data_IF_776563540583
#
_entry.id   IF_776563540583
#
_cell.length_a   1.000
_cell.length_b   1.000
_cell.length_c   1.000
_cell.angle_alpha   90.00
_cell.angle_beta   90.00
_cell.angle_gamma   90.00
#
_symmetry.space_group_name_H-M   'P 1'
#
loop_
_entity.id
_entity.type
_entity.pdbx_description
1 polymer ?
#
# COMPACT_ATOMS: atom_id res chain seq x y z
N UNK A 1 127.02 25.15 112.06
CA UNK A 1 125.34 25.63 112.17
C UNK A 1 124.52 26.12 110.70
N UNK A 2 125.06 27.06 110.17
CA UNK A 2 124.54 27.61 108.48
C UNK A 2 124.84 26.46 108.09
N UNK A 3 125.59 25.43 107.17
CA UNK A 3 126.14 24.55 106.32
C UNK A 3 124.71 23.53 106.47
N UNK A 4 124.01 23.57 107.67
CA UNK A 4 123.35 22.36 107.73
C UNK A 4 121.87 23.04 107.47
N UNK A 5 121.29 24.28 107.22
CA UNK A 5 120.50 25.03 107.02
C UNK A 5 120.56 25.44 105.31
N UNK A 6 121.51 25.62 104.86
CA UNK A 6 121.58 25.69 103.08
C UNK A 6 121.32 24.18 102.57
N UNK A 7 121.91 23.25 103.02
CA UNK A 7 121.64 21.83 102.91
C UNK A 7 120.28 21.74 102.42
N UNK A 8 119.41 22.33 104.06
CA UNK A 8 117.71 21.69 104.05
C UNK A 8 117.00 22.70 103.24
N UNK A 9 117.43 24.05 103.19
CA UNK A 9 116.55 24.85 101.89
C UNK A 9 117.01 24.51 100.61
N UNK A 10 118.29 23.65 100.08
CA UNK A 10 118.52 23.12 98.80
C UNK A 10 116.95 21.61 98.58
N UNK A 11 117.84 21.10 99.35
CA UNK A 11 116.35 19.73 99.69
C UNK A 11 114.95 20.18 99.84
N UNK A 12 114.70 21.25 100.04
CA UNK A 12 113.09 22.07 99.89
C UNK A 12 112.71 22.26 98.68
N UNK A 13 113.44 23.28 98.21
CA UNK A 13 113.70 23.55 96.85
C UNK A 13 113.55 22.62 96.02
N UNK A 14 114.46 21.71 95.45
CA UNK A 14 114.87 20.21 94.89
C UNK A 14 113.41 19.61 95.14
N UNK A 15 112.89 19.54 96.39
CA UNK A 15 111.67 18.83 95.96
C UNK A 15 110.35 19.64 95.69
N UNK A 16 109.99 20.54 96.07
CA UNK A 16 109.08 21.74 95.35
C UNK A 16 109.23 21.85 94.16
N UNK A 17 110.48 22.16 93.29
CA UNK A 17 110.23 21.55 92.03
C UNK A 17 109.83 20.75 91.07
N UNK A 18 110.77 19.58 92.18
CA UNK A 18 110.14 18.21 91.65
C UNK A 18 109.17 17.88 91.87
N UNK A 19 107.62 18.43 92.47
CA UNK A 19 106.71 18.13 92.87
C UNK A 19 105.68 19.07 91.86
N UNK A 20 106.55 20.43 91.67
CA UNK A 20 105.88 20.98 90.67
C UNK A 20 105.96 20.59 89.11
N UNK A 21 107.29 19.55 88.39
CA UNK A 21 107.01 19.59 87.83
C UNK A 21 106.26 18.02 87.44
N UNK A 22 106.02 17.35 88.35
CA UNK A 22 105.31 16.42 88.38
C UNK A 22 103.82 16.56 88.12
N UNK A 23 103.45 17.59 89.15
CA UNK A 23 102.10 18.14 88.91
C UNK A 23 101.82 18.79 87.28
N UNK A 24 102.62 19.76 86.74
CA UNK A 24 103.11 19.97 85.01
C UNK A 24 102.65 18.42 84.64
N UNK A 25 103.26 17.85 85.16
CA UNK A 25 103.09 16.55 83.84
C UNK A 25 101.53 15.53 84.09
N UNK A 26 100.94 15.58 85.28
CA UNK A 26 99.88 15.20 85.03
C UNK A 26 99.16 16.23 84.79
N UNK A 27 99.01 17.71 84.60
CA UNK A 27 97.91 18.30 83.78
C UNK A 27 98.01 18.65 82.90
N UNK A 28 99.52 18.39 81.86
CA UNK A 28 99.56 17.98 80.63
C UNK A 28 98.88 16.74 80.03
N UNK A 29 99.36 15.89 80.99
CA UNK A 29 98.57 14.30 80.35
C UNK A 29 97.24 14.52 80.39
N UNK A 30 96.17 15.31 81.64
CA UNK A 30 95.09 15.59 81.64
C UNK A 30 94.34 16.51 80.31
N UNK A 31 95.31 17.56 79.97
CA UNK A 31 94.91 18.31 79.15
C UNK A 31 94.80 17.93 77.93
N UNK A 32 96.17 17.11 77.40
CA UNK A 32 96.35 15.70 76.01
C UNK A 32 94.59 15.03 75.81
N UNK A 33 94.41 14.32 77.09
CA UNK A 33 93.18 13.38 76.91
C UNK A 33 92.16 14.59 76.86
N UNK A 34 92.01 15.54 77.40
CA UNK A 34 90.55 16.32 77.46
C UNK A 34 90.23 16.75 75.83
N UNK A 35 91.53 17.46 75.22
CA UNK A 35 91.56 17.76 74.08
C UNK A 35 91.85 16.21 73.03
N UNK A 36 91.73 15.67 73.18
CA UNK A 36 91.60 14.23 71.99
C UNK A 36 89.89 13.79 72.41
N UNK A 37 89.50 14.03 73.75
CA UNK A 37 87.92 13.82 73.97
C UNK A 37 86.98 15.03 72.97
N UNK A 38 87.23 16.18 73.13
CA UNK A 38 87.37 17.04 72.81
C UNK A 38 86.73 16.83 71.28
N UNK A 39 88.38 16.62 70.38
CA UNK A 39 88.20 16.50 69.57
C UNK A 39 87.43 15.50 68.42
N UNK A 40 86.82 14.20 69.28
CA UNK A 40 86.23 12.99 68.84
C UNK A 40 84.84 13.44 68.98
N UNK A 41 84.86 14.15 70.05
CA UNK A 41 82.83 14.73 70.37
C UNK A 41 82.95 15.55 69.02
N UNK A 42 83.86 16.21 68.66
CA UNK A 42 83.64 17.81 67.72
C UNK A 42 82.85 17.08 66.24
N UNK A 43 84.37 15.75 66.16
CA UNK A 43 84.26 14.44 65.20
C UNK A 43 82.41 13.73 64.98
N UNK A 44 81.91 13.61 65.91
CA UNK A 44 81.04 13.25 66.11
C UNK A 44 79.86 13.77 65.60
N UNK A 45 79.84 15.11 66.63
CA UNK A 45 78.70 16.19 66.03
C UNK A 45 78.70 16.19 64.73
N UNK A 46 80.32 16.35 63.59
CA UNK A 46 79.88 16.94 62.36
C UNK A 46 79.54 15.27 61.65
N UNK A 47 80.03 14.25 61.85
CA UNK A 47 78.70 13.46 61.53
C UNK A 47 77.53 13.30 61.39
N UNK A 48 77.15 13.55 62.89
CA UNK A 48 75.70 13.46 63.04
C UNK A 48 74.94 15.03 62.35
N UNK A 49 75.53 15.85 62.08
CA UNK A 49 74.97 16.70 61.36
C UNK A 49 74.76 16.39 60.40
N UNK A 50 75.79 15.91 59.37
CA UNK A 50 75.82 15.02 58.23
C UNK A 50 74.54 14.43 57.82
N UNK A 51 74.31 13.14 58.96
CA UNK A 51 73.37 12.28 59.14
C UNK A 51 72.13 12.96 58.94
N UNK A 52 71.67 14.02 59.65
CA UNK A 52 70.51 15.04 60.19
C UNK A 52 70.38 15.77 59.00
N UNK A 53 71.60 16.27 58.22
CA UNK A 53 71.06 16.40 56.57
C UNK A 53 70.50 15.67 55.34
N UNK A 54 71.08 14.41 55.51
CA UNK A 54 70.94 13.51 54.34
C UNK A 54 69.33 12.88 54.91
N UNK A 55 68.97 12.95 55.92
CA UNK A 55 67.63 12.45 56.45
C UNK A 55 66.80 13.59 56.26
N UNK A 56 66.99 14.96 55.88
CA UNK A 56 65.96 15.81 55.51
C UNK A 56 66.11 15.93 54.44
N UNK A 57 66.67 15.77 53.67
CA UNK A 57 66.95 15.53 52.20
C UNK A 57 66.17 14.64 51.70
N UNK A 58 66.04 13.55 52.59
CA UNK A 58 65.48 12.09 51.94
C UNK A 58 63.99 12.39 52.53
N UNK A 59 63.60 13.32 53.69
CA UNK A 59 62.12 14.00 54.08
C UNK A 59 61.61 14.51 53.03
N UNK A 60 62.07 15.53 52.42
CA UNK A 60 61.53 16.44 51.82
C UNK A 60 61.49 15.82 49.98
N UNK A 61 62.36 14.71 49.45
CA UNK A 61 62.07 14.15 48.04
C UNK A 61 60.77 13.16 48.64
N UNK A 62 60.86 12.54 49.86
CA UNK A 62 59.36 11.80 49.86
C UNK A 62 57.97 12.52 50.27
N UNK A 63 58.32 13.58 50.60
CA UNK A 63 56.98 14.93 50.52
C UNK A 63 56.86 14.91 48.98
N UNK A 64 57.58 15.19 48.68
CA UNK A 64 57.24 15.85 46.89
C UNK A 64 56.68 14.33 46.01
N UNK A 65 57.31 12.92 46.38
CA UNK A 65 56.97 12.40 45.93
C UNK A 65 55.43 11.79 46.20
N UNK A 66 55.19 12.08 47.28
CA UNK A 66 53.54 11.80 48.17
C UNK A 66 52.74 12.82 47.64
N UNK A 67 53.28 14.29 47.43
CA UNK A 67 52.24 15.20 46.68
C UNK A 67 51.64 14.95 45.43
N UNK A 68 53.11 14.56 44.68
CA UNK A 68 52.55 13.97 42.97
C UNK A 68 52.02 12.57 43.22
N UNK A 69 52.25 12.00 44.39
CA UNK A 69 50.96 10.54 44.06
C UNK A 69 49.83 11.10 44.53
N UNK A 70 49.44 11.77 45.28
CA UNK A 70 48.05 12.16 45.65
C UNK A 70 47.52 13.60 44.80
N UNK A 71 48.48 14.04 43.62
CA UNK A 71 47.66 14.68 42.71
C UNK A 71 47.49 14.13 41.47
N UNK A 72 47.94 12.63 41.29
CA UNK A 72 47.82 11.93 40.50
C UNK A 72 46.55 10.92 40.92
N UNK A 73 46.20 10.68 41.97
CA UNK A 73 45.15 9.80 42.87
C UNK A 73 43.96 11.08 42.66
N UNK A 74 44.06 11.92 42.69
CA UNK A 74 42.84 13.15 42.70
C UNK A 74 42.63 13.08 41.03
N UNK A 75 43.55 13.03 39.98
CA UNK A 75 42.87 13.50 38.72
C UNK A 75 42.59 11.50 38.14
N UNK A 76 42.74 10.98 38.80
CA UNK A 76 42.30 9.46 38.61
C UNK A 76 40.50 9.23 38.93
N UNK A 77 40.31 9.96 39.75
CA UNK A 77 39.54 9.67 40.95
C UNK A 77 38.45 11.01 40.08
N UNK A 78 38.76 11.85 39.39
CA UNK A 78 38.06 12.88 38.91
C UNK A 78 37.50 12.21 37.58
N UNK A 79 38.45 11.37 36.49
CA UNK A 79 38.50 10.85 35.51
C UNK A 79 37.67 9.77 35.62
N UNK A 80 37.57 8.87 36.46
CA UNK A 80 36.60 7.85 36.90
C UNK A 80 35.37 8.53 37.48
N UNK A 81 34.67 9.05 37.81
CA UNK A 81 33.59 9.66 38.44
C UNK A 81 33.11 10.20 36.82
N UNK A 82 33.58 11.14 36.02
CA UNK A 82 33.24 11.46 34.31
C UNK A 82 32.61 10.58 33.93
N UNK A 83 33.73 9.01 33.94
CA UNK A 83 33.32 8.09 33.19
C UNK A 83 32.16 7.71 33.65
N UNK A 84 31.80 6.96 35.07
CA UNK A 84 30.33 6.68 35.37
C UNK A 84 29.58 7.75 35.37
N UNK A 85 29.87 9.22 35.09
CA UNK A 85 28.12 9.84 34.65
C UNK A 85 27.65 9.93 33.20
N UNK A 86 28.92 9.43 32.41
CA UNK A 86 28.85 9.01 30.75
C UNK A 86 28.05 8.03 30.67
N UNK A 87 28.84 6.87 31.49
CA UNK A 87 27.87 5.75 31.58
C UNK A 87 26.69 5.36 31.62
N UNK A 88 26.06 6.17 32.81
CA UNK A 88 24.81 6.43 33.28
C UNK A 88 23.95 7.13 32.37
N UNK A 89 24.55 8.05 31.70
CA UNK A 89 23.55 9.31 30.58
C UNK A 89 23.73 8.17 29.22
N UNK A 90 24.56 7.05 28.83
CA UNK A 90 24.57 6.51 27.21
C UNK A 90 23.71 5.45 28.20
N UNK A 91 23.65 5.14 29.14
CA UNK A 91 22.40 3.76 29.94
C UNK A 91 21.10 4.29 29.51
N UNK A 92 21.01 6.16 30.04
CA UNK A 92 19.63 6.52 29.86
C UNK A 92 19.18 6.47 28.44
N UNK A 93 19.90 6.82 27.93
CA UNK A 93 20.10 7.26 25.72
C UNK A 93 19.57 6.16 25.41
N UNK A 94 20.26 4.96 25.63
CA UNK A 94 19.83 3.50 25.44
C UNK A 94 18.58 3.11 25.63
N UNK A 95 17.83 2.96 26.93
CA UNK A 95 16.61 2.82 27.64
C UNK A 95 15.79 3.83 26.27
N UNK A 96 15.49 4.91 26.17
CA UNK A 96 14.86 5.60 25.21
C UNK A 96 14.73 5.17 23.71
N UNK A 97 16.15 4.69 23.61
CA UNK A 97 16.07 4.11 21.97
C UNK A 97 15.44 3.15 22.03
N UNK A 98 16.00 2.22 22.89
CA UNK A 98 15.03 0.94 23.24
C UNK A 98 13.71 1.05 22.63
N UNK A 99 13.22 1.63 23.37
CA UNK A 99 11.78 2.46 23.78
C UNK A 99 11.16 2.51 22.20
N UNK A 100 11.59 3.63 21.55
CA UNK A 100 11.57 4.05 20.49
C UNK A 100 11.81 3.02 19.43
N UNK A 101 12.56 2.32 19.41
CA UNK A 101 12.65 0.86 18.32
C UNK A 101 11.49 -0.39 18.74
N UNK A 102 11.07 -0.28 19.97
CA UNK A 102 9.45 -1.21 20.22
C UNK A 102 8.47 -0.82 19.89
N UNK A 103 8.50 0.72 20.14
CA UNK A 103 7.29 1.55 19.22
C UNK A 103 7.13 1.53 17.53
N UNK A 104 8.03 1.75 17.12
CA UNK A 104 8.18 1.91 15.24
C UNK A 104 7.98 0.36 15.17
N UNK A 105 8.84 -1.09 15.54
CA UNK A 105 8.47 -2.23 15.50
C UNK A 105 6.93 -2.26 15.22
N UNK A 106 6.02 -2.19 16.58
CA UNK A 106 4.59 -2.19 16.59
C UNK A 106 3.98 -1.15 15.48
N UNK A 107 4.09 -0.15 15.22
CA UNK A 107 3.42 0.27 13.94
C UNK A 107 3.85 0.02 12.93
N UNK A 108 4.97 -0.51 12.65
CA UNK A 108 5.40 -1.69 11.02
C UNK A 108 4.64 -2.83 10.85
N UNK A 109 4.44 -3.57 12.27
CA UNK A 109 3.40 -4.42 11.93
C UNK A 109 2.32 -4.21 11.74
N UNK A 110 1.88 -3.15 12.20
CA UNK A 110 -0.12 -2.80 12.11
C UNK A 110 0.11 -2.22 10.55
N UNK A 111 1.37 -1.84 10.24
CA UNK A 111 1.25 -1.18 9.03
C UNK A 111 1.05 -2.35 7.75
N UNK A 112 2.16 -3.41 7.91
CA UNK A 112 1.98 -4.86 7.30
C UNK A 112 0.62 -5.51 7.42
N UNK A 113 -0.01 -5.73 8.38
CA UNK A 113 -1.28 -6.09 8.84
C UNK A 113 -2.06 -5.19 7.66
N UNK A 114 -2.46 -4.22 7.99
CA UNK A 114 -3.13 -3.35 6.97
C UNK A 114 -2.66 -3.20 5.61
N UNK A 115 -2.16 -3.33 4.58
CA UNK A 115 -1.06 -3.58 3.68
C UNK A 115 -1.97 -4.93 3.11
N UNK A 116 -1.76 -6.30 3.85
CA UNK A 116 -2.40 -7.54 3.76
C UNK A 116 -3.66 -7.62 3.67
N UNK A 117 -4.60 -6.80 4.29
CA UNK A 117 -6.25 -6.77 4.47
C UNK A 117 -6.31 -5.88 2.98
N UNK A 118 -5.94 -5.52 2.67
CA UNK A 118 -5.99 -4.04 1.79
C UNK A 118 -5.90 -5.46 0.20
N UNK A 119 -4.49 -6.01 0.03
CA UNK A 119 -4.33 -7.16 -1.00
C UNK A 119 -5.11 -7.74 -0.94
N UNK A 120 -5.92 -8.44 0.18
CA UNK A 120 -6.99 -9.58 0.15
C UNK A 120 -8.36 -8.80 -0.88
N UNK A 121 -8.68 -7.55 -0.39
CA UNK A 121 -9.58 -6.56 -0.70
C UNK A 121 -9.79 -6.27 -2.33
N UNK A 122 -8.32 -5.91 -2.59
CA UNK A 122 -8.02 -6.01 -3.80
C UNK A 122 -8.75 -7.08 -5.06
N UNK A 123 -7.47 -8.02 -3.92
CA UNK A 123 -8.11 -9.33 -4.98
C UNK A 123 -9.52 -9.88 -5.32
N UNK A 124 -10.14 -9.40 -4.06
CA UNK A 124 -11.99 -9.60 -3.88
C UNK A 124 -12.44 -9.14 -4.98
N UNK A 125 -12.33 -7.25 -5.37
CA UNK A 125 -13.12 -6.96 -6.17
C UNK A 125 -12.80 -6.89 -7.24
N UNK A 126 -11.46 -7.36 -7.84
CA UNK A 126 -11.11 -7.93 -9.09
C UNK A 126 -11.57 -9.07 -9.84
N UNK A 127 -11.84 -9.92 -8.71
CA UNK A 127 -12.76 -11.20 -8.97
C UNK A 127 -14.05 -10.53 -9.66
N UNK A 128 -15.03 -10.01 -8.47
CA UNK A 128 -15.81 -9.04 -8.73
C UNK A 128 -16.42 -8.69 -9.66
N UNK A 129 -15.52 -7.53 -9.98
CA UNK A 129 -15.25 -6.93 -11.34
C UNK A 129 -15.73 -7.62 -12.94
N UNK A 130 -14.35 -9.21 -12.50
CA UNK A 130 -14.13 -9.56 -13.87
C UNK A 130 -15.77 -10.97 -13.87
N UNK A 131 -16.26 -11.21 -12.74
CA UNK A 131 -17.13 -12.08 -12.99
C UNK A 131 -18.22 -11.08 -13.17
N UNK A 132 -18.67 -9.78 -13.05
CA UNK A 132 -19.27 -8.89 -13.76
C UNK A 132 -19.53 -8.41 -15.27
N UNK A 133 -18.39 -8.71 -15.74
CA UNK A 133 -17.90 -8.43 -16.77
C UNK A 133 -17.99 -9.87 -17.59
N UNK A 134 -18.00 -10.95 -17.12
CA UNK A 134 -18.46 -11.71 -17.64
C UNK A 134 -20.23 -12.27 -18.01
N UNK A 135 -20.75 -12.29 -17.37
CA UNK A 135 -21.96 -11.86 -16.76
C UNK A 135 -22.82 -10.56 -17.67
N UNK A 136 -22.40 -9.98 -18.19
CA UNK A 136 -22.99 -9.00 -18.98
C UNK A 136 -22.07 -8.97 -20.33
N UNK A 137 -21.02 -9.77 -20.99
CA UNK A 137 -20.89 -10.55 -21.86
C UNK A 137 -21.76 -11.41 -22.53
N UNK A 138 -21.96 -12.12 -21.36
CA UNK A 138 -22.79 -13.58 -21.48
C UNK A 138 -24.67 -13.09 -21.86
N UNK A 139 -24.72 -11.61 -21.26
CA UNK A 139 -26.04 -11.49 -21.33
C UNK A 139 -26.06 -10.92 -22.42
N UNK A 140 -25.22 -9.98 -22.88
CA UNK A 140 -25.27 -9.22 -24.27
C UNK A 140 -25.35 -10.43 -25.36
N UNK A 141 -24.85 -11.58 -25.25
CA UNK A 141 -24.48 -12.79 -26.19
C UNK A 141 -26.19 -13.01 -26.57
N UNK A 142 -26.42 -13.36 -25.22
CA UNK A 142 -27.76 -14.32 -25.52
C UNK A 142 -29.21 -13.18 -25.92
N UNK A 143 -28.75 -11.80 -25.82
CA UNK A 143 -29.45 -10.88 -26.36
C UNK A 143 -29.59 -10.69 -27.55
N UNK A 144 -28.77 -10.55 -28.24
CA UNK A 144 -28.05 -10.58 -29.87
C UNK A 144 -28.71 -11.48 -30.40
N UNK A 145 -28.40 -13.28 -29.77
CA UNK A 145 -28.99 -14.28 -30.26
C UNK A 145 -30.65 -14.29 -29.99
N UNK A 146 -31.36 -14.00 -29.41
CA UNK A 146 -32.66 -13.91 -29.50
C UNK A 146 -33.29 -12.55 -30.55
N UNK A 147 -32.66 -11.52 -30.60
CA UNK A 147 -32.69 -10.63 -31.56
C UNK A 147 -32.63 -11.05 -33.43
N UNK A 148 -31.81 -11.81 -33.07
CA UNK A 148 -31.21 -12.73 -34.53
C UNK A 148 -32.39 -13.86 -35.06
N UNK A 149 -32.40 -14.44 -33.94
CA UNK A 149 -33.37 -15.42 -34.19
C UNK A 149 -35.06 -14.73 -34.37
N UNK A 150 -35.84 -13.56 -33.89
CA UNK A 150 -36.60 -12.93 -33.95
C UNK A 150 -36.90 -12.27 -35.17
N UNK A 151 -35.64 -11.87 -36.04
CA UNK A 151 -35.00 -11.16 -37.09
C UNK A 151 -35.41 -12.33 -38.14
N UNK A 152 -34.90 -13.31 -37.70
CA UNK A 152 -35.39 -14.64 -39.04
C UNK A 152 -36.68 -15.07 -38.81
N UNK A 153 -37.93 -15.14 -37.75
CA UNK A 153 -38.97 -15.45 -38.09
C UNK A 153 -39.39 -14.69 -38.30
N UNK A 154 -39.30 -13.15 -38.59
CA UNK A 154 -39.80 -12.46 -38.74
C UNK A 154 -39.57 -11.69 -40.75
N UNK A 155 -38.68 -12.12 -40.67
CA UNK A 155 -37.91 -12.07 -41.87
C UNK A 155 -37.25 -10.88 -42.51
N UNK A 156 -36.93 -9.94 -41.51
CA UNK A 156 -36.64 -8.52 -41.33
C UNK A 156 -35.09 -8.35 -41.31
N UNK A 157 -34.39 -7.72 -41.74
CA UNK A 157 -32.75 -7.73 -41.99
C UNK A 157 -32.55 -6.58 -40.99
N UNK A 158 -31.95 -7.05 -39.57
CA UNK A 158 -31.37 -5.72 -39.06
C UNK A 158 -30.26 -5.17 -38.69
N UNK A 159 -29.26 -5.44 -39.57
CA UNK A 159 -27.98 -5.54 -39.75
C UNK A 159 -27.68 -4.13 -40.19
N UNK A 160 -27.03 -2.86 -39.00
CA UNK A 160 -26.82 -1.37 -38.85
C UNK A 160 -27.67 -0.64 -38.43
N UNK A 161 -28.60 -1.42 -37.84
CA UNK A 161 -29.92 -0.69 -37.38
C UNK A 161 -29.31 0.00 -35.72
N UNK A 162 -29.36 0.94 -34.93
CA UNK A 162 -28.82 1.10 -33.74
C UNK A 162 -29.76 0.54 -32.55
N UNK A 163 -31.07 0.73 -33.25
CA UNK A 163 -32.24 -0.36 -32.28
C UNK A 163 -32.54 -1.53 -33.15
N UNK A 164 -32.36 -2.93 -33.18
CA UNK A 164 -32.91 -3.84 -33.80
C UNK A 164 -33.99 -4.54 -33.48
N UNK A 165 -34.57 -4.08 -31.73
CA UNK A 165 -35.86 -4.45 -31.06
C UNK A 165 -36.96 -3.23 -31.44
N UNK A 166 -36.66 -2.08 -31.50
CA UNK A 166 -37.28 -1.53 -32.34
C UNK A 166 -36.97 -0.83 -33.25
N UNK A 167 -36.79 -1.21 -34.11
CA UNK A 167 -37.24 -1.73 -35.53
C UNK A 167 -37.69 -2.64 -36.05
N UNK A 168 -37.75 -3.98 -35.59
CA UNK A 168 -38.19 -5.23 -35.41
C UNK A 168 -40.11 -4.81 -35.31
N UNK A 169 -39.82 -3.95 -34.16
CA UNK A 169 -41.59 -3.89 -33.68
C UNK A 169 -42.00 -2.60 -34.90
N UNK A 170 -41.58 -2.02 -35.43
CA UNK A 170 -42.00 -0.73 -36.32
C UNK A 170 -42.44 -1.45 -37.53
N UNK A 171 -41.38 -2.92 -38.31
CA UNK A 171 -41.80 -3.53 -39.14
C UNK A 171 -42.97 -4.38 -38.92
N UNK A 172 -42.94 -4.56 -37.84
CA UNK A 172 -44.47 -6.00 -37.46
C UNK A 172 -45.41 -5.23 -37.29
N UNK A 173 -45.72 -3.66 -36.67
CA UNK A 173 -46.82 -2.65 -36.88
C UNK A 173 -47.52 -2.61 -38.05
N UNK A 174 -46.08 -1.99 -39.04
CA UNK A 174 -46.47 -1.97 -40.61
C UNK A 174 -47.41 -3.07 -40.81
N UNK A 175 -46.62 -4.31 -40.98
CA UNK A 175 -47.21 -5.10 -41.47
C UNK A 175 -48.47 -5.76 -41.04
N UNK A 176 -48.44 -5.35 -39.88
CA UNK A 176 -50.13 -5.75 -38.69
C UNK A 176 -50.88 -4.82 -39.61
N UNK A 177 -50.85 -3.38 -39.94
CA UNK A 177 -51.60 -2.84 -40.38
C UNK A 177 -51.67 -3.25 -41.71
N UNK A 178 -50.94 -3.27 -42.66
CA UNK A 178 -51.54 -3.71 -43.96
C UNK A 178 -51.91 -4.99 -44.06
N UNK A 179 -51.65 -6.39 -43.38
CA UNK A 179 -52.86 -7.47 -43.07
C UNK A 179 -54.51 -7.04 -42.80
N UNK A 180 -54.28 -6.23 -41.71
CA UNK A 180 -55.98 -5.66 -41.91
C UNK A 180 -56.58 -4.97 -42.57
N UNK A 181 -55.86 -4.16 -43.51
CA UNK A 181 -56.26 -3.37 -44.64
C UNK A 181 -56.28 -4.45 -45.96
N UNK A 182 -55.44 -5.34 -46.09
CA UNK A 182 -55.50 -6.69 -46.89
C UNK A 182 -57.43 -7.43 -46.44
N UNK A 183 -56.94 -7.87 -45.28
CA UNK A 183 -58.30 -8.42 -44.86
C UNK A 183 -59.68 -7.61 -45.16
N UNK A 184 -60.28 -6.68 -44.91
CA UNK A 184 -60.70 -5.40 -45.39
C UNK A 184 -61.01 -5.80 -46.94
N UNK A 185 -59.99 -5.53 -47.83
CA UNK A 185 -60.51 -5.71 -49.52
C UNK A 185 -60.60 -7.43 -49.63
N UNK A 186 -60.59 -8.01 -48.83
CA UNK A 186 -61.09 -9.71 -49.09
C UNK A 186 -62.36 -9.63 -48.60
N UNK A 187 -62.93 -9.09 -47.71
CA UNK A 187 -64.09 -8.76 -47.70
C UNK A 187 -64.95 -8.38 -48.15
N UNK A 188 -64.54 -7.16 -48.88
CA UNK A 188 -65.16 -6.06 -50.06
C UNK A 188 -65.34 -7.13 -51.10
N UNK A 189 -64.32 -7.44 -51.45
CA UNK A 189 -64.10 -8.59 -53.16
C UNK A 189 -65.09 -9.81 -52.63
N UNK A 190 -65.16 -10.77 -51.40
CA UNK A 190 -66.16 -11.36 -51.22
C UNK A 190 -67.68 -11.17 -51.25
N UNK A 191 -67.85 -9.96 -50.60
CA UNK A 191 -69.35 -8.72 -51.41
C UNK A 191 -69.82 -8.97 -52.75
N UNK A 192 -69.18 -8.05 -53.41
CA UNK A 192 -68.67 -8.12 -54.63
C UNK A 192 -69.17 -9.27 -55.61
N UNK A 193 -68.18 -10.08 -55.36
CA UNK A 193 -68.27 -11.35 -56.00
C UNK A 193 -69.66 -12.25 -55.73
N UNK A 194 -70.83 -11.99 -54.57
CA UNK A 194 -71.39 -12.68 -54.04
C UNK A 194 -72.90 -12.10 -54.78
N UNK A 195 -72.92 -10.41 -55.21
CA UNK A 195 -73.64 -9.58 -55.49
C UNK A 195 -73.25 -10.11 -57.60
N UNK A 196 -72.26 -9.93 -57.86
CA UNK A 196 -72.27 -10.25 -59.23
C UNK A 196 -72.91 -11.69 -59.68
N UNK A 197 -73.03 -12.52 -58.31
CA UNK A 197 -73.37 -14.14 -59.02
C UNK A 197 -74.90 -13.96 -58.98
N UNK A 198 -75.56 -13.23 -57.75
CA UNK A 198 -77.62 -12.66 -57.96
C UNK A 198 -77.26 -12.02 -59.31
N UNK A 199 -76.37 -11.26 -59.90
CA UNK A 199 -76.78 -10.63 -61.08
C UNK A 199 -76.60 -11.70 -62.20
N UNK A 200 -75.41 -11.90 -61.92
CA UNK A 200 -75.53 -13.36 -63.57
C UNK A 200 -76.75 -14.25 -63.49
N UNK A 201 -76.82 -14.48 -61.86
CA UNK A 201 -78.34 -15.28 -62.09
C UNK A 201 -79.47 -15.15 -62.55
N UNK A 202 -79.68 -13.73 -62.30
CA UNK A 202 -81.02 -12.81 -62.55
C UNK A 202 -80.80 -12.54 -64.05
N UNK A 203 -79.43 -12.22 -64.90
CA UNK A 203 -79.72 -11.50 -66.10
C UNK A 203 -79.67 -12.98 -66.92
N UNK A 204 -79.12 -14.10 -66.53
CA UNK A 204 -79.39 -15.72 -67.11
C UNK A 204 -80.56 -16.06 -67.39
N UNK A 205 -81.29 -15.91 -66.12
CA UNK A 205 -83.18 -16.48 -66.12
C UNK A 205 -84.02 -15.14 -66.36
N UNK A 206 -83.50 -13.65 -66.98
CA UNK A 206 -83.86 -12.85 -68.06
C UNK A 206 -83.61 -13.12 -69.28
N UNK A 207 -82.21 -13.27 -69.84
CA UNK A 207 -82.02 -14.46 -70.79
C UNK A 207 -82.77 -15.49 -71.50
N UNK A 208 -82.65 -16.34 -70.51
CA UNK A 208 -84.16 -17.50 -70.90
C UNK A 208 -85.22 -17.04 -70.91
N UNK A 209 -86.15 -16.13 -70.23
CA UNK A 209 -87.38 -15.76 -70.77
C UNK A 209 -87.32 -15.20 -72.22
N UNK A 210 -86.31 -14.66 -72.13
CA UNK A 210 -86.22 -13.49 -73.61
C UNK A 210 -86.76 -15.11 -74.66
N UNK A 211 -85.39 -15.60 -74.60
CA UNK A 211 -85.11 -17.07 -75.48
C UNK A 211 -86.60 -17.58 -75.96
N UNK A 212 -87.21 -18.02 -74.54
CA UNK A 212 -88.58 -18.69 -74.75
C UNK A 212 -89.78 -17.48 -75.20
N UNK A 213 -89.41 -16.20 -75.22
CA UNK A 213 -90.58 -14.97 -76.00
C UNK A 213 -90.66 -15.25 -77.59
N UNK A 214 -88.81 -15.35 -78.01
CA UNK A 214 -88.52 -15.14 -79.78
C UNK A 214 -88.87 -16.48 -79.85
N UNK A 215 -89.11 -17.73 -79.27
CA UNK A 215 -89.66 -19.16 -79.85
C UNK A 215 -91.10 -19.22 -80.10
N UNK A 216 -91.29 -18.27 -79.33
CA UNK A 216 -93.13 -18.52 -79.34
C UNK A 216 -93.83 -17.38 -80.41
N UNK A 217 -92.93 -16.41 -80.12
CA UNK A 217 -92.86 -15.43 -81.35
C UNK A 217 -92.51 -15.57 -83.08
N UNK A 218 -91.81 -16.55 -83.15
CA UNK A 218 -91.49 -17.45 -84.09
C UNK A 218 -92.55 -18.38 -84.67
N UNK A 219 -92.65 -19.32 -83.43
CA UNK A 219 -94.12 -20.15 -84.03
C UNK A 219 -95.24 -19.20 -84.35
N UNK A 220 -95.64 -18.09 -83.75
CA UNK A 220 -96.75 -17.61 -84.07
C UNK A 220 -96.44 -16.99 -85.60
N UNK A 221 -95.18 -16.51 -85.82
CA UNK A 221 -95.04 -15.80 -86.81
C UNK A 221 -94.94 -17.26 -88.24
N UNK A 222 -94.64 -17.93 -87.92
CA UNK A 222 -94.58 -19.26 -88.73
C UNK A 222 -96.06 -20.09 -88.69
N UNK A 223 -97.13 -19.61 -87.71
CA UNK A 223 -98.38 -19.99 -88.20
C UNK A 223 -98.82 -18.88 -88.81
N UNK A 224 -99.06 -17.70 -88.73
CA UNK A 224 -99.18 -16.12 -89.75
C UNK A 224 -99.14 -16.25 -90.85
N UNK A 225 -97.64 -16.95 -91.18
CA UNK A 225 -97.11 -17.55 -92.61
C UNK A 225 -98.07 -18.05 -93.05
N UNK A 226 -97.89 -19.24 -92.44
CA UNK A 226 -98.86 -20.35 -92.78
C UNK A 226 -100.49 -20.30 -93.37
N UNK A 227 -101.20 -19.18 -92.67
CA UNK A 227 -101.78 -18.42 -92.55
C UNK A 227 -102.51 -17.67 -94.06
N UNK A 228 -100.99 -17.18 -94.34
CA UNK A 228 -101.08 -16.05 -95.50
C UNK A 228 -100.89 -17.13 -96.77
N UNK A 229 -99.95 -17.27 -96.73
CA UNK A 229 -99.63 -18.94 -98.03
C UNK A 229 -101.34 -19.32 -97.77
N UNK A 230 -102.40 -19.73 -96.91
CA UNK A 230 -103.17 -20.51 -97.28
C UNK A 230 -104.11 -19.84 -97.53
N UNK A 231 -104.57 -18.43 -96.95
CA UNK A 231 -105.11 -17.40 -97.95
C UNK A 231 -104.51 -16.63 -99.55
N UNK A 232 -103.56 -16.84 -99.72
CA UNK A 232 -102.79 -17.08 -100.84
C UNK A 232 -103.50 -17.12 -102.11
N UNK A 233 -103.57 -18.77 -101.15
CA UNK A 233 -104.22 -20.41 -102.25
C UNK A 233 -105.27 -19.72 -102.10
N UNK A 234 -106.33 -19.31 -101.45
CA UNK A 234 -107.61 -19.11 -102.37
C UNK A 234 -107.49 -17.80 -102.71
N UNK A 235 -106.84 -16.77 -102.59
CA UNK A 235 -106.96 -16.12 -103.88
C UNK A 235 -106.75 -16.10 -105.31
N UNK A 236 -105.50 -17.40 -105.42
CA UNK A 236 -105.67 -17.98 -106.79
C UNK A 236 -106.35 -18.84 -107.19
N UNK A 237 -107.33 -19.32 -106.13
CA UNK A 237 -108.74 -20.01 -106.81
C UNK A 237 -109.72 -18.84 -107.45
N UNK A 238 -109.77 -17.47 -106.70
CA UNK A 238 -111.05 -16.37 -107.47
C UNK A 238 -110.74 -16.11 -108.42
N UNK A 239 -109.16 -16.36 -109.43
CA UNK A 239 -109.16 -15.61 -110.21
C UNK A 239 -108.86 -16.50 -111.43
N UNK A 240 -109.14 -18.01 -111.32
CA UNK A 240 -109.42 -19.17 -112.62
C UNK A 240 -110.72 -19.10 -113.29
N UNK A 241 -111.52 -18.02 -112.96
CA UNK A 241 -113.10 -18.13 -113.43
C UNK A 241 -113.36 -16.85 -114.19
N UNK A 242 -112.83 -16.67 -114.67
CA UNK A 242 -113.60 -16.06 -116.19
C UNK A 242 -113.42 -16.85 -117.38
#
# INVERSE_FOLDING_TARGET
MEESVIQQHLTHYKQATETAREELAVLQTKYNKLQSQLLESQSKVASQEETLKNLRDAVDRHKEKEARQESLISSLRERNYNTEQEMLSITSSKSFMDMRVQTLTKENEEIKGKIMELDIKSKQYFAECNKAKQEAAETKRRSDEFISAVANKVSVNVAGEADPLDYIISMLDTSFKERDRLKKCICALEESVKLYEVECKASRETVKRLATDVEREQSLSASRVNELNSSRQVLTCQRGQE
#
